data_IF_791329114289
#
_entry.id   IF_791329114289
#
_cell.length_a   1.000
_cell.length_b   1.000
_cell.length_c   1.000
_cell.angle_alpha   90.00
_cell.angle_beta   90.00
_cell.angle_gamma   90.00
#
_symmetry.space_group_name_H-M   'P 1'
#
loop_
_entity.id
_entity.type
_entity.pdbx_description
1 polymer ?
#
# COMPACT_ATOMS: atom_id res chain seq x y z
N UNK A 1 -15.46 -38.51 -5.47
CA UNK A 1 -14.15 -38.24 -6.65
C UNK A 1 -14.57 -36.82 -7.16
N UNK A 2 -14.86 -35.55 -6.47
CA UNK A 2 -14.86 -34.59 -7.47
C UNK A 2 -13.72 -33.72 -7.27
N UNK A 3 -12.87 -33.82 -8.70
CA UNK A 3 -11.22 -33.19 -8.43
C UNK A 3 -11.98 -31.42 -8.42
N UNK A 4 -11.66 -30.80 -6.76
CA UNK A 4 -11.59 -29.49 -7.00
C UNK A 4 -10.27 -28.94 -7.88
N UNK A 5 -10.54 -28.68 -8.78
CA UNK A 5 -9.33 -27.49 -9.04
C UNK A 5 -9.19 -26.51 -8.25
N UNK A 6 -7.45 -26.04 -8.24
CA UNK A 6 -6.59 -25.21 -7.62
C UNK A 6 -7.31 -23.60 -8.21
N UNK A 7 -8.43 -22.93 -7.97
CA UNK A 7 -8.79 -21.40 -8.54
C UNK A 7 -7.43 -21.00 -8.63
N UNK A 8 -7.40 -20.03 -9.41
CA UNK A 8 -6.05 -19.14 -9.76
C UNK A 8 -6.20 -17.77 -8.51
N UNK A 9 -4.86 -17.92 -7.72
CA UNK A 9 -4.63 -17.19 -6.79
C UNK A 9 -4.69 -15.54 -7.28
N UNK A 10 -5.59 -14.38 -7.53
CA UNK A 10 -6.03 -13.25 -7.73
C UNK A 10 -4.98 -12.70 -6.59
N UNK A 11 -4.11 -11.92 -6.94
CA UNK A 11 -3.25 -11.44 -5.92
C UNK A 11 -4.20 -10.14 -5.29
N UNK A 12 -4.40 -10.09 -3.98
CA UNK A 12 -6.03 -9.51 -3.31
C UNK A 12 -4.82 -8.59 -3.32
N UNK A 13 -5.23 -7.13 -3.36
CA UNK A 13 -4.58 -6.32 -2.66
C UNK A 13 -3.99 -6.07 -1.22
N UNK A 14 -2.41 -6.47 -1.18
CA UNK A 14 -2.29 -6.32 0.38
C UNK A 14 -1.94 -5.03 1.00
N UNK A 15 -3.10 -4.48 1.58
CA UNK A 15 -2.82 -3.18 2.54
C UNK A 15 -1.94 -3.38 3.78
N UNK A 16 -0.66 -2.47 2.94
CA UNK A 16 0.29 -2.21 4.33
C UNK A 16 -0.14 -0.76 4.17
N UNK A 17 -1.39 -0.59 5.73
CA UNK A 17 -1.14 0.98 6.38
C UNK A 17 0.23 0.90 7.48
N UNK A 18 0.89 2.22 7.30
CA UNK A 18 1.76 2.66 8.04
C UNK A 18 1.16 2.55 9.35
N UNK A 19 0.50 1.20 9.96
CA UNK A 19 -0.56 1.10 11.39
C UNK A 19 -0.60 1.43 12.40
N UNK A 20 0.66 1.31 12.68
CA UNK A 20 1.07 1.02 14.44
C UNK A 20 2.31 1.44 15.39
N UNK A 21 2.85 2.65 14.53
CA UNK A 21 4.10 3.11 14.33
C UNK A 21 5.50 2.66 14.40
N UNK A 22 5.18 1.70 12.75
CA UNK A 22 6.46 1.02 12.18
C UNK A 22 7.30 2.33 11.84
N UNK A 23 8.52 2.17 11.89
CA UNK A 23 9.63 3.46 11.28
C UNK A 23 9.76 3.23 9.50
N UNK A 24 10.23 4.28 9.04
CA UNK A 24 10.20 3.91 7.37
C UNK A 24 11.28 2.82 7.16
N UNK A 25 12.18 2.09 7.84
CA UNK A 25 12.60 1.12 7.38
C UNK A 25 11.71 -0.39 7.31
N UNK A 26 11.10 -0.59 8.67
CA UNK A 26 9.99 -1.56 8.59
C UNK A 26 9.26 -1.29 7.42
N UNK A 27 8.70 -0.23 7.04
CA UNK A 27 7.67 -0.17 5.88
C UNK A 27 8.38 -0.50 4.42
N UNK A 28 9.51 -0.16 4.44
CA UNK A 28 10.83 -0.84 3.59
C UNK A 28 10.82 -2.25 2.86
N UNK A 29 11.04 -2.77 4.34
CA UNK A 29 11.21 -4.07 4.55
C UNK A 29 9.75 -5.17 3.83
N UNK A 30 8.10 -4.37 4.92
CA UNK A 30 7.69 -5.24 4.20
C UNK A 30 7.02 -4.83 2.60
N UNK A 31 7.42 -3.51 1.93
CA UNK A 31 7.45 -3.24 0.59
C UNK A 31 7.99 -4.21 -0.08
N UNK A 32 9.55 -4.61 0.52
CA UNK A 32 10.56 -5.62 0.10
C UNK A 32 9.31 -7.35 -0.24
N UNK A 33 9.15 -7.34 0.95
CA UNK A 33 8.58 -8.79 0.98
C UNK A 33 7.30 -9.21 0.44
N UNK A 34 6.69 -8.25 -0.17
CA UNK A 34 5.24 -7.62 -0.61
C UNK A 34 6.04 -8.26 -2.59
N UNK A 35 7.57 -7.51 -2.90
CA UNK A 35 7.83 -8.00 -3.79
C UNK A 35 8.21 -9.22 -4.13
N UNK A 36 9.05 -10.07 -3.28
CA UNK A 36 9.57 -11.00 -2.95
C UNK A 36 7.90 -11.91 -3.35
N UNK A 37 6.60 -11.79 -2.75
CA UNK A 37 5.48 -12.53 -3.24
C UNK A 37 4.73 -11.98 -4.23
N UNK A 38 5.16 -11.04 -5.42
CA UNK A 38 4.88 -10.58 -6.65
C UNK A 38 4.29 -9.70 -6.30
N UNK A 39 3.74 -9.26 -5.66
CA UNK A 39 2.42 -8.16 -4.90
C UNK A 39 2.81 -7.27 -6.57
N UNK A 40 1.60 -7.25 -7.59
CA UNK A 40 1.67 -5.96 -8.15
C UNK A 40 1.75 -4.35 -7.92
N UNK A 41 0.53 -4.48 -6.89
CA UNK A 41 -0.31 -2.64 -6.50
C UNK A 41 0.14 -3.03 -5.00
N UNK A 42 0.35 -1.58 -4.57
CA UNK A 42 0.55 -0.97 -3.31
C UNK A 42 -0.29 0.13 -2.99
N UNK A 43 -0.65 -0.18 -1.64
CA UNK A 43 -1.36 1.23 -1.27
C UNK A 43 -1.23 1.72 0.40
N UNK A 44 -0.78 3.03 0.15
CA UNK A 44 -0.19 3.23 1.33
C UNK A 44 -1.05 4.33 1.77
N UNK A 45 -1.42 4.56 2.74
CA UNK A 45 -2.08 5.62 3.83
C UNK A 45 -1.55 5.81 5.30
N UNK A 46 -2.56 7.09 5.60
CA UNK A 46 -2.48 6.91 7.48
C UNK A 46 -3.59 6.42 7.74
N UNK A 47 -2.64 5.61 8.70
CA UNK A 47 -4.09 4.83 9.69
C UNK A 47 -4.91 6.19 10.48
N UNK A 48 -6.05 6.32 10.36
CA UNK A 48 -6.93 6.93 11.26
C UNK A 48 -7.81 6.57 12.48
N UNK A 49 -7.58 6.21 13.52
CA UNK A 49 -8.38 5.54 14.47
C UNK A 49 -10.00 5.97 14.61
N UNK A 50 -10.99 4.86 14.06
CA UNK A 50 -12.29 5.08 13.75
C UNK A 50 -12.70 5.79 14.67
N UNK A 51 -12.37 5.11 16.13
CA UNK A 51 -13.23 5.69 17.49
C UNK A 51 -12.10 5.00 18.69
N UNK A 52 -12.51 6.14 19.68
CA UNK A 52 -11.67 6.07 20.47
C UNK A 52 -11.37 4.39 21.50
N UNK A 53 -12.27 3.45 20.75
CA UNK A 53 -11.83 2.02 20.93
C UNK A 53 -10.90 1.13 20.65
N UNK A 54 -10.38 1.95 19.50
CA UNK A 54 -9.54 1.37 18.29
C UNK A 54 -7.72 1.51 18.79
N UNK A 55 -7.14 1.28 18.24
CA UNK A 55 -5.34 1.56 18.48
C UNK A 55 -5.52 3.06 18.27
N UNK A 56 -4.80 3.68 19.22
CA UNK A 56 -4.47 5.13 19.13
C UNK A 56 -3.32 5.53 18.02
N UNK A 57 -3.60 6.68 17.14
CA UNK A 57 -2.70 7.01 16.22
C UNK A 57 -1.28 7.06 16.86
N UNK A 58 -0.34 6.67 16.83
CA UNK A 58 1.30 6.87 17.46
C UNK A 58 1.56 7.93 16.78
N UNK A 59 1.86 8.00 15.20
CA UNK A 59 2.50 9.06 14.66
C UNK A 59 1.81 9.46 13.73
N UNK A 60 1.62 10.88 13.03
CA UNK A 60 1.02 11.51 11.32
C UNK A 60 2.16 11.86 10.58
N UNK A 61 2.13 10.74 9.49
CA UNK A 61 3.18 10.67 8.57
C UNK A 61 3.09 11.54 8.00
N UNK A 62 4.47 12.85 7.78
CA UNK A 62 4.47 14.08 6.80
C UNK A 62 4.23 13.43 5.43
N UNK A 63 3.14 14.41 4.48
CA UNK A 63 3.27 14.27 3.23
C UNK A 63 4.29 13.84 2.09
N UNK A 64 5.20 14.44 2.39
CA UNK A 64 6.47 14.09 2.09
C UNK A 64 7.33 12.81 2.18
N UNK A 65 6.76 12.01 3.28
CA UNK A 65 7.47 10.15 2.99
C UNK A 65 6.25 9.86 2.59
N UNK A 66 5.21 10.35 2.16
CA UNK A 66 4.10 9.42 1.33
C UNK A 66 4.33 9.62 -0.27
N UNK A 67 4.92 10.50 -0.47
CA UNK A 67 5.97 10.95 -1.79
C UNK A 67 6.92 9.78 -2.30
N UNK A 68 8.17 9.82 -1.45
CA UNK A 68 9.60 9.25 -0.63
C UNK A 68 8.76 7.72 -0.93
N UNK A 69 7.85 6.67 -0.51
CA UNK A 69 7.87 5.56 -0.20
C UNK A 69 6.99 5.41 -1.36
N UNK A 70 6.17 6.35 -2.31
CA UNK A 70 5.84 6.11 -3.61
C UNK A 70 6.79 5.86 -4.90
N UNK A 71 7.99 6.74 -4.54
CA UNK A 71 9.31 6.67 -5.31
C UNK A 71 9.80 5.15 -5.47
N UNK A 72 10.39 5.00 -3.61
CA UNK A 72 10.63 3.86 -3.54
C UNK A 72 10.19 2.67 -3.92
N UNK A 73 8.27 2.70 -4.02
CA UNK A 73 8.07 1.26 -4.78
C UNK A 73 7.92 1.35 -6.12
N UNK A 74 7.98 2.14 -6.66
CA UNK A 74 8.38 2.36 -8.31
C UNK A 74 9.19 1.50 -8.53
N UNK A 75 10.74 1.94 -7.67
CA UNK A 75 11.65 0.91 -7.97
C UNK A 75 12.20 0.10 -7.57
N UNK A 76 11.17 -0.48 -6.78
CA UNK A 76 10.76 -2.00 -6.68
C UNK A 76 10.23 -2.92 -7.39
N UNK A 77 9.67 -2.02 -8.67
CA UNK A 77 9.17 -2.83 -9.30
C UNK A 77 7.29 -3.24 -9.15
N UNK A 78 7.15 -2.33 -8.35
CA UNK A 78 5.37 -2.09 -7.85
C UNK A 78 4.61 -1.93 -9.22
N UNK A 79 3.76 -1.72 -9.82
CA UNK A 79 3.34 -1.88 -11.69
C UNK A 79 2.30 -0.30 -10.69
N UNK A 80 1.58 -0.72 -9.92
CA UNK A 80 0.99 0.76 -9.12
C UNK A 80 0.83 1.19 -7.94
N UNK A 81 1.07 2.22 -7.58
CA UNK A 81 1.32 2.51 -6.18
C UNK A 81 0.76 3.93 -5.59
N UNK A 82 -0.57 3.53 -4.82
CA UNK A 82 -1.49 4.68 -4.17
C UNK A 82 -1.13 5.11 -3.03
N UNK A 83 0.02 6.30 -2.76
CA UNK A 83 0.49 6.43 -1.59
C UNK A 83 0.03 8.46 -1.16
N UNK A 84 -0.52 8.33 0.15
CA UNK A 84 -0.73 9.37 0.78
C UNK A 84 -1.38 9.49 2.04
N UNK A 85 -1.87 10.49 2.94
CA UNK A 85 -2.38 10.68 4.06
C UNK A 85 -3.96 10.24 4.37
N UNK A 86 -4.58 10.31 2.67
CA UNK A 86 -6.19 9.98 2.49
C UNK A 86 -6.10 9.04 1.64
N UNK A 87 -5.11 8.19 1.47
CA UNK A 87 -5.28 6.76 0.48
C UNK A 87 -6.10 5.78 1.54
N UNK A 88 -6.86 5.38 0.32
CA UNK A 88 -8.01 3.99 1.53
C UNK A 88 -7.75 2.92 0.20
N UNK A 89 -7.88 2.03 0.40
CA UNK A 89 -7.95 0.50 -0.35
C UNK A 89 -9.36 0.66 -1.02
N UNK A 90 -10.37 1.08 -0.49
CA UNK A 90 -12.04 1.38 -0.97
C UNK A 90 -11.90 2.67 -2.11
N UNK A 91 -10.86 3.12 -1.75
CA UNK A 91 -11.08 4.25 -2.76
C UNK A 91 -10.49 3.97 -4.15
N UNK A 92 -10.77 3.96 -5.19
CA UNK A 92 -10.60 4.06 -6.21
C UNK A 92 -9.76 2.23 -6.79
N UNK A 93 -10.66 0.81 -6.52
CA UNK A 93 -10.25 0.08 -7.16
C UNK A 93 -10.55 -0.07 -8.85
N UNK A 94 -11.80 0.40 -8.89
CA UNK A 94 -12.22 0.54 -10.28
C UNK A 94 -11.76 2.13 -11.25
N UNK A 95 -10.65 2.95 -10.59
CA UNK A 95 -10.44 4.09 -10.94
C UNK A 95 -8.96 4.16 -10.64
N UNK A 96 -8.24 2.91 -11.24
CA UNK A 96 -6.66 3.78 -11.33
C UNK A 96 -6.62 5.16 -12.40
N UNK A 97 -6.87 6.20 -11.83
CA UNK A 97 -6.35 7.29 -12.49
C UNK A 97 -4.55 7.09 -12.80
N UNK A 98 -4.26 7.24 -14.13
CA UNK A 98 -2.92 7.14 -13.94
C UNK A 98 -2.08 8.73 -13.26
N UNK A 99 -1.55 8.45 -12.22
CA UNK A 99 -0.77 9.81 -12.04
C UNK A 99 0.28 10.10 -13.08
N UNK A 100 -0.47 11.04 -13.49
CA UNK A 100 -0.06 11.49 -14.62
C UNK A 100 1.60 12.34 -13.97
N UNK A 101 2.68 11.70 -14.75
CA UNK A 101 4.30 12.06 -14.34
C UNK A 101 4.06 12.78 -15.72
N UNK A 102 3.70 13.94 -15.80
CA UNK A 102 3.89 14.51 -17.12
C UNK A 102 5.43 15.11 -17.28
N UNK A 103 6.28 14.11 -17.72
CA UNK A 103 7.71 14.37 -18.56
C UNK A 103 7.43 15.21 -19.62
N UNK A 104 8.31 16.57 -19.42
CA UNK A 104 8.15 17.58 -20.20
C UNK A 104 10.01 17.21 -20.34
#
# INVERSE_FOLDING_TARGET
MSEILPQPTRPLPLQAGVKLGETDDEVIEVMQRMREHQVDMLTLGQYLQPSRSHLPVQRFVHPDAFVWFAEQGLKMGFKNVASGPLVRSSYHADKQVPAVVSTR
#
